data_IF_572995763079
#
_entry.id   IF_572995763079
#
_cell.length_a   1.000
_cell.length_b   1.000
_cell.length_c   1.000
_cell.angle_alpha   90.00
_cell.angle_beta   90.00
_cell.angle_gamma   90.00
#
_symmetry.space_group_name_H-M   'P 1'
#
loop_
_entity.id
_entity.type
_entity.pdbx_description
1 polymer ?
#
# COMPACT_ATOMS: atom_id res chain seq x y z
N UNK A 1 -73.88 56.05 -39.52
CA UNK A 1 -72.18 56.79 -39.29
C UNK A 1 -71.15 55.30 -38.92
N UNK A 2 -70.70 54.78 -39.42
CA UNK A 2 -69.74 55.33 -40.41
C UNK A 2 -68.92 55.82 -39.92
N UNK A 3 -67.47 55.27 -39.43
CA UNK A 3 -66.49 54.10 -40.07
C UNK A 3 -65.22 55.15 -39.84
N UNK A 4 -64.26 54.13 -40.21
CA UNK A 4 -63.21 54.79 -40.50
C UNK A 4 -61.90 53.88 -39.70
N UNK A 5 -61.13 52.68 -40.16
CA UNK A 5 -60.00 52.40 -40.33
C UNK A 5 -59.23 53.37 -41.58
N UNK A 6 -58.10 53.53 -41.73
CA UNK A 6 -56.80 52.69 -41.67
C UNK A 6 -55.09 53.24 -40.83
N UNK A 7 -54.02 52.56 -40.07
CA UNK A 7 -53.03 52.60 -41.19
C UNK A 7 -52.04 51.58 -40.64
N UNK A 8 -51.41 50.86 -41.63
CA UNK A 8 -49.89 50.08 -41.39
C UNK A 8 -48.98 50.87 -41.67
N UNK A 9 -47.88 50.76 -40.43
CA UNK A 9 -46.51 51.27 -41.10
C UNK A 9 -45.52 50.08 -40.65
N UNK A 10 -44.93 49.26 -42.02
CA UNK A 10 -43.71 48.59 -41.98
C UNK A 10 -42.78 49.01 -41.69
N UNK A 11 -41.90 48.41 -40.76
CA UNK A 11 -40.62 48.32 -40.32
C UNK A 11 -39.91 46.93 -41.04
N UNK A 12 -38.89 47.07 -41.89
CA UNK A 12 -38.55 45.93 -42.66
C UNK A 12 -37.22 45.38 -41.71
N UNK A 13 -37.03 44.28 -41.38
CA UNK A 13 -35.97 42.91 -41.33
C UNK A 13 -34.79 44.06 -42.22
N UNK A 14 -33.84 43.93 -40.87
CA UNK A 14 -32.26 43.92 -41.14
C UNK A 14 -31.69 42.74 -40.32
N UNK A 15 -31.54 41.81 -41.02
CA UNK A 15 -30.61 40.46 -40.35
C UNK A 15 -29.53 41.00 -40.26
N UNK A 16 -28.85 41.11 -38.80
CA UNK A 16 -27.05 41.18 -38.66
C UNK A 16 -26.89 40.08 -38.34
N UNK A 17 -26.30 38.94 -38.90
CA UNK A 17 -25.90 37.82 -38.78
C UNK A 17 -24.70 38.31 -37.36
N UNK A 18 -25.09 37.55 -36.31
CA UNK A 18 -24.39 36.93 -35.31
C UNK A 18 -23.65 35.43 -35.63
N UNK A 19 -22.59 35.67 -36.45
CA UNK A 19 -22.01 34.58 -36.78
C UNK A 19 -20.92 34.13 -35.59
N UNK A 20 -20.88 33.16 -35.15
CA UNK A 20 -20.30 32.21 -34.84
C UNK A 20 -18.92 32.63 -34.24
N UNK A 21 -18.74 33.17 -32.39
CA UNK A 21 -17.82 33.24 -31.60
C UNK A 21 -18.42 32.18 -30.44
N UNK A 22 -18.21 30.97 -30.52
CA UNK A 22 -18.41 29.77 -29.02
C UNK A 22 -17.77 28.57 -30.04
N UNK A 23 -16.46 29.11 -29.67
CA UNK A 23 -15.47 27.98 -29.95
C UNK A 23 -14.22 28.37 -29.06
N UNK A 24 -14.41 27.87 -28.01
CA UNK A 24 -12.99 27.87 -27.24
C UNK A 24 -13.56 27.64 -25.29
N UNK A 25 -14.60 27.16 -25.27
CA UNK A 25 -15.04 26.99 -23.63
C UNK A 25 -15.32 25.13 -23.29
N UNK A 26 -14.12 24.68 -24.10
CA UNK A 26 -14.00 23.34 -23.96
C UNK A 26 -12.69 23.28 -23.74
N UNK A 27 -11.87 24.27 -23.71
CA UNK A 27 -10.62 24.35 -23.72
C UNK A 27 -9.97 24.29 -21.72
N UNK A 28 -10.80 23.50 -21.09
CA UNK A 28 -10.02 23.65 -19.56
C UNK A 28 -9.80 22.20 -19.47
N UNK A 29 -8.71 21.82 -20.40
CA UNK A 29 -8.92 20.25 -20.63
C UNK A 29 -7.40 19.49 -20.77
N UNK A 30 -7.18 18.11 -19.75
CA UNK A 30 -5.86 17.63 -19.75
C UNK A 30 -5.26 18.21 -18.95
N UNK A 31 -5.23 19.35 -18.72
CA UNK A 31 -3.42 20.15 -18.32
C UNK A 31 -3.69 20.36 -17.06
N UNK A 32 -5.15 20.62 -16.39
CA UNK A 32 -5.48 20.82 -14.91
C UNK A 32 -5.72 19.75 -14.44
N UNK A 33 -6.21 18.40 -15.24
CA UNK A 33 -6.75 17.40 -14.64
C UNK A 33 -5.01 16.60 -14.65
N UNK A 34 -4.01 16.76 -15.36
CA UNK A 34 -2.59 16.04 -14.87
C UNK A 34 -2.07 16.56 -13.74
N UNK A 35 -2.26 18.36 -13.67
CA UNK A 35 -1.46 18.93 -12.31
C UNK A 35 -2.36 18.22 -11.24
N UNK A 36 -3.39 18.04 -10.85
CA UNK A 36 -4.22 17.42 -10.04
C UNK A 36 -3.63 15.82 -9.51
N UNK A 37 -3.47 15.18 -10.87
CA UNK A 37 -3.13 13.62 -10.64
C UNK A 37 -1.80 13.48 -10.24
N UNK A 38 -1.00 14.69 -10.82
CA UNK A 38 0.29 14.28 -10.03
C UNK A 38 0.52 14.71 -8.68
N UNK A 39 -0.52 15.51 -8.32
CA UNK A 39 -0.30 16.05 -6.65
C UNK A 39 -0.85 14.97 -5.77
N UNK A 40 -1.81 14.44 -6.52
CA UNK A 40 -2.23 13.16 -5.26
C UNK A 40 -1.43 12.07 -5.82
N UNK A 41 -1.24 11.34 -6.84
CA UNK A 41 -0.18 10.10 -6.77
C UNK A 41 0.85 10.24 -7.37
N UNK A 42 1.91 11.41 -7.10
CA UNK A 42 2.95 11.35 -7.08
C UNK A 42 3.98 10.88 -6.26
N UNK A 43 4.93 10.11 -6.45
CA UNK A 43 6.26 9.32 -5.55
C UNK A 43 6.75 10.27 -4.58
N UNK A 44 6.78 10.43 -3.22
CA UNK A 44 7.60 11.34 -2.36
C UNK A 44 8.65 11.21 -2.80
N UNK A 45 9.72 12.24 -3.05
CA UNK A 45 10.92 12.44 -3.23
C UNK A 45 12.07 11.82 -1.89
N UNK A 46 11.49 11.77 -0.98
CA UNK A 46 12.06 11.09 0.25
C UNK A 46 11.51 10.39 1.51
N UNK A 47 12.09 9.26 1.61
CA UNK A 47 11.80 8.85 2.94
C UNK A 47 11.40 9.01 4.28
N UNK A 48 10.15 8.46 4.39
CA UNK A 48 9.41 8.74 6.20
C UNK A 48 10.44 9.09 6.91
N UNK A 49 10.99 10.02 7.91
CA UNK A 49 11.93 10.24 8.66
C UNK A 49 11.31 10.14 9.81
N UNK A 50 11.78 9.50 10.79
CA UNK A 50 10.99 9.01 12.25
C UNK A 50 12.18 10.32 13.19
N UNK A 51 12.07 11.23 13.83
CA UNK A 51 12.37 12.37 14.59
C UNK A 51 12.37 11.51 15.96
N UNK A 52 11.98 10.19 16.46
CA UNK A 52 12.29 9.43 17.60
C UNK A 52 13.27 7.98 17.39
N UNK A 53 13.75 7.90 16.30
CA UNK A 53 14.24 6.94 15.75
C UNK A 53 14.77 7.55 14.12
N UNK A 54 16.24 8.39 14.64
CA UNK A 54 16.45 8.88 13.40
C UNK A 54 17.49 7.77 12.84
N UNK A 55 17.59 7.40 11.54
CA UNK A 55 17.87 7.06 10.43
C UNK A 55 19.66 6.68 10.54
N UNK A 56 20.69 5.93 10.54
CA UNK A 56 21.58 5.80 10.33
C UNK A 56 21.87 4.80 9.66
N UNK A 57 23.52 4.87 8.77
CA UNK A 57 23.86 3.87 7.99
C UNK A 57 24.07 2.46 8.41
N UNK A 58 24.98 3.26 10.10
CA UNK A 58 24.81 1.56 11.15
C UNK A 58 23.92 1.13 11.86
N UNK A 59 22.45 2.05 11.89
CA UNK A 59 21.59 1.27 12.31
C UNK A 59 21.25 -0.01 11.39
N UNK A 60 20.94 0.76 9.94
CA UNK A 60 20.32 -0.12 9.21
C UNK A 60 20.74 -1.18 8.62
N UNK A 61 22.61 -1.16 8.62
CA UNK A 61 23.07 -2.19 8.46
C UNK A 61 23.17 -3.35 10.11
N UNK A 62 22.77 -2.83 10.71
CA UNK A 62 22.43 -3.69 11.95
C UNK A 62 21.04 -4.25 11.88
N UNK A 63 20.17 -3.88 11.55
CA UNK A 63 18.78 -3.69 11.45
C UNK A 63 18.38 -5.14 10.28
N UNK A 64 19.26 -5.02 8.64
CA UNK A 64 19.15 -5.93 7.76
C UNK A 64 19.88 -7.08 8.49
N UNK A 65 20.87 -6.97 9.48
CA UNK A 65 21.38 -8.26 9.55
C UNK A 65 20.45 -9.15 10.64
N UNK A 66 19.87 -8.17 11.60
CA UNK A 66 19.26 -9.10 12.32
C UNK A 66 17.57 -9.40 11.91
N UNK A 67 17.43 -8.63 10.75
CA UNK A 67 16.19 -8.94 9.75
C UNK A 67 15.87 -10.83 9.03
N UNK A 68 17.43 -11.20 9.25
CA UNK A 68 17.73 -12.22 8.14
C UNK A 68 18.37 -13.14 9.09
N UNK A 69 18.53 -12.95 10.33
CA UNK A 69 19.36 -13.87 11.43
C UNK A 69 18.03 -14.89 11.81
N UNK A 70 18.29 -16.37 11.98
CA UNK A 70 16.99 -17.08 12.44
C UNK A 70 17.80 -16.64 14.12
N UNK A 71 18.67 -16.41 14.55
CA UNK A 71 18.89 -16.53 16.52
C UNK A 71 17.94 -15.63 16.60
N UNK A 72 16.99 -15.07 16.35
CA UNK A 72 16.23 -13.86 16.95
C UNK A 72 14.97 -14.72 17.09
N UNK A 73 14.48 -15.98 16.32
CA UNK A 73 13.85 -17.42 17.06
C UNK A 73 14.12 -18.16 18.30
N UNK A 74 13.38 -18.65 18.94
CA UNK A 74 14.13 -19.68 20.28
C UNK A 74 14.42 -20.91 19.66
N UNK A 75 14.36 -20.97 18.35
CA UNK A 75 15.24 -22.53 17.39
C UNK A 75 16.29 -22.46 16.81
N UNK A 76 16.29 -21.01 16.36
CA UNK A 76 17.14 -20.59 16.07
C UNK A 76 17.55 -21.19 14.03
N UNK A 77 15.98 -20.92 13.88
CA UNK A 77 15.67 -21.52 12.56
C UNK A 77 14.36 -20.99 11.97
N UNK A 78 14.26 -19.59 12.72
CA UNK A 78 13.49 -18.67 11.67
C UNK A 78 13.75 -17.04 12.11
N UNK A 79 13.64 -16.65 10.86
CA UNK A 79 13.71 -15.15 10.68
C UNK A 79 13.13 -13.95 10.46
N UNK A 80 12.74 -12.76 10.49
CA UNK A 80 11.74 -12.12 9.83
C UNK A 80 11.54 -12.14 8.61
N UNK A 81 12.50 -12.39 7.34
CA UNK A 81 13.20 -12.74 6.23
C UNK A 81 12.11 -14.43 5.77
N UNK A 82 12.01 -15.06 6.80
CA UNK A 82 11.35 -16.48 6.64
C UNK A 82 9.67 -16.20 6.37
N UNK A 83 9.67 -15.00 6.51
CA UNK A 83 7.60 -14.91 6.46
C UNK A 83 7.67 -13.40 5.37
N UNK A 84 8.54 -12.79 5.40
CA UNK A 84 8.53 -11.60 4.44
C UNK A 84 9.99 -11.76 3.48
N UNK A 85 9.67 -12.48 2.41
CA UNK A 85 10.67 -12.87 1.79
C UNK A 85 10.69 -11.83 -0.01
N UNK A 86 12.15 -11.08 -0.04
CA UNK A 86 12.16 -10.18 -0.67
C UNK A 86 11.77 -10.56 -2.22
N UNK A 87 12.09 -11.86 -2.52
CA UNK A 87 11.92 -12.46 -3.73
C UNK A 87 10.37 -12.54 -3.99
N UNK A 88 9.65 -12.48 -2.97
CA UNK A 88 8.08 -12.30 -2.76
C UNK A 88 7.70 -11.03 -2.33
N UNK A 89 8.26 -9.64 -2.71
CA UNK A 89 7.69 -8.65 -2.70
C UNK A 89 7.76 -8.11 -0.74
N UNK A 90 8.39 -8.98 -0.19
CA UNK A 90 8.58 -8.93 1.04
C UNK A 90 7.53 -9.56 1.75
N UNK A 91 6.87 -10.40 1.40
CA UNK A 91 5.63 -11.08 1.96
C UNK A 91 5.64 -12.61 1.80
N UNK A 92 4.84 -13.32 2.03
CA UNK A 92 4.87 -14.74 2.26
C UNK A 92 4.55 -15.23 0.18
N UNK A 93 5.10 -15.94 0.15
CA UNK A 93 4.13 -16.80 -1.35
C UNK A 93 2.79 -17.76 -0.93
N UNK A 94 2.81 -18.51 0.26
CA UNK A 94 1.54 -19.22 0.81
C UNK A 94 0.59 -18.31 1.03
N UNK A 95 -0.54 -18.23 1.06
CA UNK A 95 -1.92 -17.10 1.30
C UNK A 95 -2.18 -17.31 2.68
N UNK A 96 -1.55 -18.20 3.33
CA UNK A 96 -0.99 -17.72 5.15
C UNK A 96 0.10 -18.52 5.58
N UNK A 97 1.17 -17.76 6.16
CA UNK A 97 1.98 -18.13 6.54
C UNK A 97 2.22 -19.48 7.85
N UNK A 98 3.09 -19.91 7.96
CA UNK A 98 3.46 -21.44 9.09
C UNK A 98 4.13 -20.47 10.25
N UNK A 99 3.63 -20.65 11.61
CA UNK A 99 4.42 -20.59 12.78
C UNK A 99 5.21 -21.81 13.15
N UNK A 100 6.17 -20.94 14.10
CA UNK A 100 7.17 -22.20 14.60
C UNK A 100 6.20 -23.51 14.95
N UNK A 101 5.05 -23.23 15.40
CA UNK A 101 4.13 -24.34 15.73
C UNK A 101 4.18 -25.34 14.26
N UNK A 102 4.68 -24.76 13.27
CA UNK A 102 4.01 -25.56 12.29
C UNK A 102 2.72 -25.83 11.68
N UNK A 103 1.94 -24.75 12.23
CA UNK A 103 -0.08 -24.26 12.09
C UNK A 103 0.47 -23.28 11.25
N UNK A 104 -0.77 -23.27 10.43
CA UNK A 104 -0.88 -21.86 9.51
C UNK A 104 -1.58 -20.38 10.06
N UNK A 105 -1.04 -19.44 9.77
CA UNK A 105 -1.72 -17.76 10.52
C UNK A 105 -2.80 -18.11 10.45
N UNK A 106 -3.89 -17.31 11.26
CA UNK A 106 -5.39 -16.74 10.65
C UNK A 106 -4.95 -15.49 9.59
N UNK A 107 -4.06 -15.19 9.43
CA UNK A 107 -3.50 -14.09 8.69
C UNK A 107 -3.11 -14.10 7.63
N UNK A 108 -2.67 -13.82 6.48
CA UNK A 108 -1.92 -13.71 5.59
C UNK A 108 -0.87 -12.49 6.23
N UNK A 109 0.84 -13.10 5.97
CA UNK A 109 1.56 -12.06 6.17
C UNK A 109 1.69 -10.54 4.97
N UNK A 110 1.66 -9.64 5.41
CA UNK A 110 1.44 -8.10 4.81
C UNK A 110 2.57 -7.86 4.04
N UNK A 111 2.92 -7.66 3.06
CA UNK A 111 4.19 -6.92 2.23
C UNK A 111 4.83 -5.81 2.92
N UNK A 112 6.16 -6.06 3.27
CA UNK A 112 6.85 -4.75 4.35
C UNK A 112 7.19 -4.15 3.36
N UNK A 113 6.70 -3.81 2.02
CA UNK A 113 7.20 -2.91 0.84
C UNK A 113 6.39 -1.23 1.46
N UNK A 114 7.12 -0.33 1.22
CA UNK A 114 6.40 1.34 1.92
C UNK A 114 6.43 0.99 3.38
N UNK A 115 6.64 -0.07 4.37
CA UNK A 115 5.77 0.02 5.55
C UNK A 115 6.17 1.11 6.50
N UNK A 116 7.07 2.02 6.02
CA UNK A 116 7.95 3.45 6.95
C UNK A 116 6.46 3.94 6.71
N UNK A 117 5.85 4.09 6.00
CA UNK A 117 4.74 5.38 5.45
C UNK A 117 3.17 5.11 6.13
N UNK A 118 3.30 3.77 6.59
CA UNK A 118 2.15 3.28 7.23
C UNK A 118 1.72 4.29 9.06
N UNK A 119 0.83 4.64 8.55
CA UNK A 119 0.42 5.10 10.16
C UNK A 119 0.02 4.46 11.12
N UNK A 120 -0.77 2.85 11.05
CA UNK A 120 -0.78 1.69 11.36
C UNK A 120 -0.68 0.17 10.77
N UNK A 121 -0.21 -0.50 11.94
CA UNK A 121 0.25 -1.60 11.46
C UNK A 121 -0.31 -2.75 11.33
N UNK A 122 0.06 -4.04 10.67
CA UNK A 122 -0.45 -5.06 10.82
C UNK A 122 -2.18 -4.88 10.20
N UNK A 123 -3.02 -6.03 9.70
CA UNK A 123 -4.16 -5.57 9.33
C UNK A 123 -5.43 -5.81 9.79
N UNK A 124 -5.24 -5.10 11.18
CA UNK A 124 -6.46 -5.02 12.05
C UNK A 124 -5.91 -3.34 12.42
N UNK A 125 -4.60 -2.72 12.23
CA UNK A 125 -4.26 -1.56 12.79
C UNK A 125 -4.38 -1.24 13.90
N UNK A 126 -3.16 -2.30 15.08
CA UNK A 126 -3.39 -2.73 16.75
C UNK A 126 -2.32 -1.76 16.77
N UNK A 127 -1.39 -1.54 16.23
CA UNK A 127 0.17 -1.14 16.26
C UNK A 127 0.30 -0.10 15.54
N UNK A 128 0.83 0.83 16.60
CA UNK A 128 1.19 2.43 15.65
C UNK A 128 2.32 3.16 15.10
N UNK A 129 3.66 2.35 15.22
CA UNK A 129 5.32 2.19 15.40
C UNK A 129 5.65 1.12 15.01
N UNK A 130 6.23 1.51 13.93
CA UNK A 130 7.67 0.00 13.98
C UNK A 130 8.54 -0.35 15.08
N UNK A 131 9.07 0.70 15.90
CA UNK A 131 9.50 0.60 17.21
C UNK A 131 8.43 -0.29 18.41
N UNK A 132 7.38 -0.04 17.97
CA UNK A 132 6.71 -0.95 18.81
C UNK A 132 6.11 -2.53 18.78
N UNK A 133 6.13 -2.42 17.64
CA UNK A 133 5.87 -3.49 17.16
C UNK A 133 6.65 -4.91 16.37
N UNK A 134 8.30 -4.46 16.18
CA UNK A 134 9.34 -5.37 15.43
C UNK A 134 9.32 -6.57 16.37
N UNK A 135 9.33 -6.62 17.86
CA UNK A 135 9.98 -6.86 18.93
C UNK A 135 8.41 -8.29 19.11
N UNK A 136 7.43 -7.62 18.85
CA UNK A 136 5.82 -8.75 19.33
C UNK A 136 6.14 -9.86 18.42
N UNK A 137 6.21 -10.42 17.02
CA UNK A 137 6.55 -11.49 16.34
C UNK A 137 7.60 -11.82 17.09
N UNK A 138 8.53 -11.28 17.18
CA UNK A 138 9.58 -12.11 17.87
C UNK A 138 9.22 -12.65 19.30
N UNK A 139 8.75 -12.06 20.00
CA UNK A 139 8.11 -12.77 21.74
C UNK A 139 7.02 -13.74 21.10
N UNK A 140 6.32 -13.52 19.96
CA UNK A 140 4.91 -14.29 19.91
C UNK A 140 4.85 -16.07 20.35
N UNK A 141 4.33 -16.71 20.33
CA UNK A 141 4.85 -17.81 20.87
C UNK A 141 4.45 -18.99 19.44
N UNK A 142 3.74 -18.43 18.87
CA UNK A 142 3.28 -18.58 17.78
C UNK A 142 3.43 -18.56 15.75
N UNK A 143 4.89 -17.40 16.40
CA UNK A 143 5.55 -17.01 15.22
C UNK A 143 7.18 -17.20 15.89
N UNK A 144 7.91 -16.83 16.17
CA UNK A 144 9.37 -17.16 16.38
C UNK A 144 9.63 -17.37 17.93
N UNK A 145 8.65 -17.05 18.60
CA UNK A 145 8.92 -17.83 19.87
C UNK A 145 9.80 -17.48 20.85
N UNK A 146 11.11 -16.79 20.80
CA UNK A 146 11.64 -16.28 21.63
C UNK A 146 11.48 -15.60 22.79
N UNK A 147 12.35 -15.90 24.01
CA UNK A 147 12.85 -15.19 25.26
C UNK A 147 12.99 -13.46 25.18
N UNK A 148 12.79 -12.71 25.09
CA UNK A 148 13.17 -11.18 25.01
C UNK A 148 14.17 -11.44 26.35
N UNK A 149 14.45 -11.74 27.35
CA UNK A 149 15.79 -11.34 27.98
C UNK A 149 16.78 -12.49 27.27
N UNK A 150 16.41 -13.65 27.41
CA UNK A 150 18.11 -14.51 26.54
C UNK A 150 18.34 -14.07 25.58
N UNK A 151 17.13 -13.57 24.50
CA UNK A 151 17.68 -12.48 23.36
C UNK A 151 18.93 -11.74 23.02
N UNK A 152 19.06 -11.68 24.23
CA UNK A 152 20.11 -10.13 24.53
C UNK A 152 21.07 -10.58 24.96
N UNK A 153 21.67 -11.82 25.59
CA UNK A 153 22.86 -12.57 26.43
C UNK A 153 23.05 -13.37 24.74
N UNK A 154 22.22 -13.79 24.00
CA UNK A 154 22.70 -14.45 23.21
C UNK A 154 23.18 -13.85 21.98
N UNK A 155 22.51 -12.79 21.81
CA UNK A 155 23.38 -11.73 20.72
C UNK A 155 24.50 -11.31 21.56
N UNK A 156 24.96 -10.78 22.94
CA UNK A 156 25.74 -10.03 23.55
C UNK A 156 27.13 -11.35 23.29
N UNK A 157 26.86 -12.68 23.15
CA UNK A 157 28.14 -13.85 22.91
C UNK A 157 28.02 -14.30 21.35
N UNK A 158 28.33 -13.23 20.62
CA UNK A 158 28.29 -13.15 19.06
C UNK A 158 29.28 -11.57 19.01
N UNK A 159 30.58 -11.86 18.77
CA UNK A 159 31.52 -10.54 18.66
C UNK A 159 30.81 -9.55 17.31
N UNK A 160 30.31 -10.64 16.02
CA UNK A 160 30.04 -9.47 15.43
C UNK A 160 28.68 -8.69 15.93
N UNK A 161 27.83 -9.20 16.40
CA UNK A 161 26.47 -8.09 16.86
C UNK A 161 27.36 -7.00 18.16
N UNK A 162 28.63 -7.47 18.84
CA UNK A 162 29.04 -6.66 19.87
C UNK A 162 29.58 -5.06 18.79
N UNK A 163 30.21 -5.49 17.56
CA UNK A 163 31.03 -4.34 16.61
C UNK A 163 29.51 -4.14 16.01
N UNK A 164 28.46 -4.24 15.45
CA UNK A 164 27.99 -3.38 14.91
C UNK A 164 26.84 -2.46 15.90
N UNK A 165 26.51 -3.35 17.18
CA UNK A 165 26.00 -2.30 18.37
C UNK A 165 26.98 -1.03 18.48
N UNK A 166 28.09 -1.42 19.01
CA UNK A 166 29.41 -0.29 19.24
C UNK A 166 28.37 0.69 18.12
N UNK A 167 28.65 0.44 16.73
CA UNK A 167 28.73 1.41 15.67
C UNK A 167 27.09 2.08 15.72
N UNK A 168 26.17 1.40 15.88
CA UNK A 168 25.19 1.85 15.94
C UNK A 168 24.23 2.43 16.65
N UNK A 169 25.11 2.52 18.26
CA UNK A 169 24.54 2.89 19.78
C UNK A 169 26.04 2.89 20.53
N UNK A 170 26.88 3.93 20.23
CA UNK A 170 27.94 3.71 21.27
C UNK A 170 27.83 4.13 22.58
N UNK A 171 28.40 2.90 23.14
CA UNK A 171 28.25 3.17 24.79
C UNK A 171 26.94 2.64 25.18
N UNK A 172 26.54 1.91 24.41
CA UNK A 172 24.85 1.44 25.20
C UNK A 172 24.78 0.07 25.26
N UNK A 173 26.05 -0.59 24.45
CA UNK A 173 25.99 -2.23 24.25
C UNK A 173 24.82 -2.83 23.30
N UNK A 174 24.71 -4.16 23.70
CA UNK A 174 23.82 -4.64 22.95
C UNK A 174 22.55 -4.95 24.39
N UNK A 175 21.37 -4.20 23.22
CA UNK A 175 20.05 -3.77 23.87
C UNK A 175 18.45 -4.81 23.14
N UNK A 176 17.48 -4.87 23.70
CA UNK A 176 16.19 -4.63 22.92
C UNK A 176 15.74 -3.28 22.84
N UNK A 177 16.20 -2.32 22.86
CA UNK A 177 16.06 -1.14 22.25
C UNK A 177 16.67 -0.91 20.79
N UNK A 178 17.64 -1.13 20.88
CA UNK A 178 18.61 -1.19 19.85
C UNK A 178 18.47 -2.12 18.84
N UNK A 179 17.87 -3.17 19.16
CA UNK A 179 17.37 -4.21 18.35
C UNK A 179 16.14 -4.20 17.65
N UNK A 180 15.45 -2.94 18.60
CA UNK A 180 13.79 -2.42 18.20
C UNK A 180 14.40 -1.61 16.77
N UNK A 181 14.93 -0.48 17.45
CA UNK A 181 15.49 0.79 16.59
C UNK A 181 16.15 0.52 15.88
N UNK A 182 16.81 -0.39 15.58
CA UNK A 182 17.54 -0.87 13.79
C UNK A 182 16.67 -2.01 13.08
N UNK A 183 16.30 -2.69 13.11
CA UNK A 183 14.82 -3.48 12.54
C UNK A 183 13.76 -2.26 12.48
N UNK A 184 13.35 -1.16 12.79
CA UNK A 184 12.41 -0.42 12.28
C UNK A 184 13.25 0.45 11.45
N UNK A 185 14.60 0.94 11.83
CA UNK A 185 15.95 1.83 10.66
C UNK A 185 15.26 0.97 9.40
N UNK A 186 15.83 -0.04 9.41
CA UNK A 186 16.12 -1.07 7.79
C UNK A 186 14.42 -0.88 7.42
N UNK A 187 13.38 -1.44 7.98
CA UNK A 187 12.36 -1.58 7.71
C UNK A 187 11.56 -0.24 6.59
N UNK A 188 12.04 0.93 7.41
CA UNK A 188 11.65 2.21 6.43
C UNK A 188 12.68 2.32 5.04
N UNK A 189 13.44 1.68 4.85
CA UNK A 189 14.38 1.66 3.76
C UNK A 189 13.55 0.47 2.30
N UNK A 190 12.67 -0.20 3.17
CA UNK A 190 11.74 -1.20 2.41
C UNK A 190 10.74 -0.54 1.41
N UNK A 191 11.54 -0.02 0.38
CA UNK A 191 10.31 1.02 -0.59
C UNK A 191 10.33 0.05 -2.59
N UNK A 192 9.08 0.74 -2.60
CA UNK A 192 8.80 0.13 -3.83
C UNK A 192 9.66 1.18 -4.82
N UNK A 193 10.19 0.74 -6.04
CA UNK A 193 10.98 1.61 -7.10
C UNK A 193 9.54 2.43 -7.76
N UNK A 194 10.42 3.24 -8.89
CA UNK A 194 9.87 3.56 -10.00
C UNK A 194 9.10 2.51 -10.66
N UNK A 195 7.90 3.30 -11.46
CA UNK A 195 6.57 2.41 -11.81
C UNK A 195 6.21 2.51 -13.33
N UNK A 196 5.78 2.04 -14.18
CA UNK A 196 5.31 2.80 -15.42
C UNK A 196 3.90 3.50 -14.85
N UNK A 197 3.28 3.55 -14.72
CA UNK A 197 2.66 5.09 -13.91
C UNK A 197 3.10 5.85 -13.22
N UNK A 198 4.26 6.22 -12.44
CA UNK A 198 4.76 6.79 -11.96
C UNK A 198 5.82 7.67 -12.94
N UNK A 199 6.08 7.47 -14.37
CA UNK A 199 6.99 7.85 -15.73
C UNK A 199 5.73 8.49 -16.35
N UNK A 200 4.29 7.61 -16.52
CA UNK A 200 3.18 8.30 -16.82
C UNK A 200 3.15 9.34 -15.87
N UNK A 201 2.84 9.18 -15.01
CA UNK A 201 2.27 11.15 -13.76
C UNK A 201 3.21 11.91 -14.04
N UNK A 202 4.69 11.78 -14.16
CA UNK A 202 5.43 12.33 -14.65
C UNK A 202 5.45 12.98 -15.96
N UNK A 203 4.85 12.92 -16.59
CA UNK A 203 4.55 13.38 -18.12
C UNK A 203 5.01 12.71 -19.04
N UNK A 204 5.08 11.31 -19.04
CA UNK A 204 5.50 10.07 -20.40
C UNK A 204 4.43 9.57 -20.80
N UNK A 205 3.74 10.40 -21.42
CA UNK A 205 2.82 9.84 -21.83
C UNK A 205 2.53 8.72 -22.87
N UNK A 206 3.93 7.78 -22.93
CA UNK A 206 3.66 6.47 -23.77
C UNK A 206 3.97 5.56 -22.99
N UNK A 207 4.35 5.74 -21.45
CA UNK A 207 5.33 5.32 -20.01
C UNK A 207 3.83 3.86 -19.99
N UNK A 208 2.33 4.27 -20.51
CA UNK A 208 1.46 2.99 -20.38
C UNK A 208 0.40 3.32 -21.01
N UNK A 209 0.00 1.97 -21.42
CA UNK A 209 -0.89 1.67 -23.07
C UNK A 209 -2.43 2.45 -22.65
N UNK A 210 -3.10 2.76 -23.79
CA UNK A 210 -4.60 3.37 -23.49
C UNK A 210 -5.22 2.49 -22.74
N UNK A 211 -5.00 1.64 -22.89
CA UNK A 211 -5.78 0.83 -22.01
C UNK A 211 -5.43 0.74 -20.63
N UNK A 212 -4.68 0.98 -20.00
CA UNK A 212 -4.24 1.08 -19.28
C UNK A 212 -4.43 2.72 -18.26
N UNK A 213 -4.47 3.68 -19.26
CA UNK A 213 -4.86 5.02 -18.66
C UNK A 213 -6.32 4.70 -19.02
N UNK A 214 -7.24 4.18 -19.48
CA UNK A 214 -8.65 3.97 -19.23
C UNK A 214 -9.03 3.34 -18.07
N UNK A 215 -8.29 2.51 -17.51
CA UNK A 215 -8.16 1.54 -16.14
C UNK A 215 -7.86 2.40 -15.53
N UNK A 216 -6.97 3.69 -14.79
CA UNK A 216 -6.64 4.15 -14.51
C UNK A 216 -8.45 5.00 -13.84
N UNK A 217 -9.20 5.75 -15.40
CA UNK A 217 -9.99 6.95 -15.22
C UNK A 217 -11.10 6.09 -14.59
N UNK A 218 -11.19 4.44 -14.83
CA UNK A 218 -12.25 3.97 -14.51
C UNK A 218 -12.16 3.88 -12.78
N UNK A 219 -10.84 2.83 -12.36
CA UNK A 219 -10.67 3.23 -11.00
C UNK A 219 -10.80 4.35 -9.93
N UNK A 220 -10.56 5.66 -10.98
CA UNK A 220 -10.79 7.27 -10.08
C UNK A 220 -11.99 7.36 -10.10
N UNK A 221 -12.43 7.27 -11.42
CA UNK A 221 -13.82 7.29 -11.38
C UNK A 221 -15.32 6.36 -11.27
N UNK A 222 -15.65 6.06 -11.85
CA UNK A 222 -16.96 5.47 -11.41
C UNK A 222 -16.70 3.57 -10.91
N UNK A 223 -15.44 3.25 -10.94
CA UNK A 223 -15.39 1.75 -10.49
C UNK A 223 -15.05 2.42 -8.69
N UNK A 224 -14.93 3.76 -8.48
CA UNK A 224 -14.84 4.06 -6.99
C UNK A 224 -13.96 3.81 -6.16
N UNK A 225 -12.64 2.85 -6.83
CA UNK A 225 -11.68 2.37 -6.36
C UNK A 225 -10.60 3.31 -5.80
N UNK A 226 -10.21 4.37 -5.63
CA UNK A 226 -9.65 5.24 -4.97
C UNK A 226 -10.19 6.44 -3.85
N UNK A 227 -11.74 5.48 -3.72
CA UNK A 227 -12.30 6.13 -2.24
C UNK A 227 -11.44 5.69 -1.21
N UNK A 228 -10.72 4.36 -1.56
CA UNK A 228 -9.81 3.90 -0.56
C UNK A 228 -8.57 3.89 -1.05
N UNK A 229 -8.35 3.46 -2.19
CA UNK A 229 -7.12 3.29 -2.50
C UNK A 229 -6.57 4.20 -3.16
N UNK A 230 -6.51 5.97 -2.99
CA UNK A 230 -5.68 6.86 -3.20
C UNK A 230 -4.03 7.33 -2.25
N UNK A 231 -3.98 8.29 -3.17
CA UNK A 231 -2.05 8.78 -2.81
C UNK A 231 -1.34 7.75 -3.64
N UNK A 232 -0.11 8.31 -3.54
CA UNK A 232 1.25 7.47 -3.86
C UNK A 232 1.09 5.97 -3.87
N UNK A 233 0.96 5.92 -2.72
CA UNK A 233 0.79 4.05 -2.53
C UNK A 233 -0.44 3.90 -2.97
N UNK A 234 -1.55 3.97 -2.82
CA UNK A 234 -3.22 3.32 -3.53
C UNK A 234 -3.38 3.07 -1.87
N UNK A 235 -3.44 3.93 -1.02
CA UNK A 235 -3.90 3.89 0.24
C UNK A 235 -4.07 4.75 0.85
N UNK A 236 -5.25 4.94 1.43
CA UNK A 236 -5.80 5.84 2.37
C UNK A 236 -5.40 5.69 4.11
N UNK A 237 -4.90 4.38 4.03
CA UNK A 237 -4.37 3.77 5.62
C UNK A 237 -5.69 3.62 6.30
N UNK A 238 -6.98 3.88 5.94
CA UNK A 238 -8.27 3.58 6.79
C UNK A 238 -8.63 1.99 6.97
N UNK A 239 -9.45 2.14 7.66
CA UNK A 239 -10.48 0.38 7.79
C UNK A 239 -11.80 0.68 7.14
N UNK A 240 -11.52 -0.64 6.36
CA UNK A 240 -13.25 -0.70 5.70
C UNK A 240 -13.36 -2.43 5.30
N UNK A 241 -14.61 -2.44 6.06
CA UNK A 241 -15.16 -3.75 5.80
C UNK A 241 -15.47 -4.39 4.54
N UNK A 242 -14.78 -5.44 3.69
CA UNK A 242 -15.10 -5.56 2.57
C UNK A 242 -16.37 -6.78 2.80
N UNK A 243 -16.77 -7.34 3.65
CA UNK A 243 -17.58 -8.63 3.51
C UNK A 243 -16.72 -9.87 3.76
N UNK A 244 -15.17 -10.26 3.82
CA UNK A 244 -14.48 -10.93 3.30
C UNK A 244 -14.17 -11.38 5.21
N UNK A 245 -14.08 -11.01 5.95
CA UNK A 245 -13.95 -10.55 7.53
C UNK A 245 -14.52 -12.63 8.30
N UNK A 246 -15.83 -13.21 7.43
CA UNK A 246 -15.82 -14.51 8.36
C UNK A 246 -16.26 -14.60 9.12
N UNK A 247 -16.61 -13.62 10.50
CA UNK A 247 -16.50 -13.25 11.93
C UNK A 247 -15.90 -12.71 12.61
N UNK A 248 -14.29 -12.10 11.86
CA UNK A 248 -13.44 -12.10 11.71
C UNK A 248 -13.78 -10.33 12.28
N UNK A 249 -13.48 -10.44 14.05
CA UNK A 249 -13.77 -8.70 14.72
C UNK A 249 -12.87 -7.55 13.39
N UNK A 250 -11.69 -8.13 13.03
CA UNK A 250 -11.15 -6.90 12.53
C UNK A 250 -10.35 -5.71 13.27
N UNK A 251 -10.69 -4.59 12.78
CA UNK A 251 -10.47 -3.40 14.11
C UNK A 251 -11.32 -3.24 14.88
N UNK A 252 -12.70 -3.90 14.50
CA UNK A 252 -13.21 -3.88 15.84
C UNK A 252 -13.56 -4.32 17.43
N UNK A 253 -11.92 -4.80 16.96
CA UNK A 253 -11.87 -5.64 18.34
C UNK A 253 -11.26 -4.82 19.58
N UNK A 254 -10.39 -3.89 18.44
CA UNK A 254 -10.29 -2.43 19.60
C UNK A 254 -10.85 -1.17 19.48
N UNK A 255 -12.11 -1.10 18.27
CA UNK A 255 -12.93 0.35 18.37
C UNK A 255 -14.35 -0.74 18.49
N UNK A 256 -14.50 -0.96 19.70
CA UNK A 256 -16.16 -1.52 20.17
C UNK A 256 -17.14 -1.10 19.66
N UNK A 257 -17.30 -0.20 19.73
CA UNK A 257 -18.48 0.79 19.92
C UNK A 257 -18.52 1.49 18.49
N UNK A 258 -17.45 1.01 17.90
CA UNK A 258 -18.55 2.04 15.97
C UNK A 258 -18.55 0.39 14.99
N UNK A 259 -19.85 -0.13 14.67
CA UNK A 259 -19.84 -0.87 13.84
C UNK A 259 -19.20 -0.83 12.79
N UNK A 260 -19.21 -0.16 12.13
CA UNK A 260 -18.21 0.25 10.67
C UNK A 260 -17.12 -0.78 11.08
N UNK A 261 -16.02 -0.66 11.98
CA UNK A 261 -14.77 -1.29 12.05
C UNK A 261 -15.11 -2.89 12.68
N UNK A 262 -16.42 -3.33 12.79
CA UNK A 262 -16.43 -4.67 12.63
C UNK A 262 -16.33 -5.12 11.48
N UNK A 263 -15.17 -6.28 11.41
CA UNK A 263 -15.22 -6.73 9.92
C UNK A 263 -14.24 -6.16 9.06
N UNK A 264 -13.66 -4.88 9.70
CA UNK A 264 -12.81 -4.23 8.90
C UNK A 264 -11.37 -4.34 9.10
N UNK A 265 -10.64 -4.09 8.04
CA UNK A 265 -9.26 -4.11 7.92
C UNK A 265 -8.83 -3.13 7.09
N UNK A 266 -7.40 -2.81 7.45
CA UNK A 266 -6.63 -1.61 6.82
C UNK A 266 -6.71 -2.29 5.19
N UNK A 267 -6.58 -1.16 4.52
CA UNK A 267 -6.51 -0.71 2.98
C UNK A 267 -5.40 -0.96 2.77
N UNK A 268 -4.53 -2.28 2.31
CA UNK A 268 -3.44 -2.27 1.64
C UNK A 268 -2.95 -1.49 0.66
N UNK A 269 -1.41 -1.01 0.48
CA UNK A 269 -1.02 -0.23 -0.61
C UNK A 269 -1.28 -1.09 -1.84
N UNK A 270 -1.63 -0.22 -3.07
CA UNK A 270 -1.74 -1.04 -4.65
C UNK A 270 0.19 -0.93 -5.34
N UNK A 271 0.76 -0.67 -4.94
CA UNK A 271 2.26 -0.91 -5.33
C UNK A 271 2.51 -2.00 -5.59
N UNK A 272 2.51 -2.87 -6.54
CA UNK A 272 3.49 -4.39 -7.46
C UNK A 272 2.09 -5.15 -6.66
N UNK A 273 0.97 -5.00 -6.98
CA UNK A 273 -0.27 -5.95 -6.66
C UNK A 273 -0.17 -6.87 -7.33
N UNK A 274 0.26 -6.54 -8.73
CA UNK A 274 0.00 -7.67 -10.40
C UNK A 274 0.68 -8.42 -9.80
N UNK A 275 2.13 -8.56 -8.73
CA UNK A 275 3.03 -9.15 -8.52
C UNK A 275 3.00 -10.33 -7.15
N UNK A 276 1.75 -10.43 -6.52
CA UNK A 276 0.87 -11.01 -5.68
C UNK A 276 0.53 -12.28 -6.07
N UNK A 277 0.86 -13.22 -5.32
CA UNK A 277 0.03 -14.80 -5.75
C UNK A 277 -1.02 -15.02 -4.17
N UNK A 278 -1.61 -14.13 -4.06
CA UNK A 278 -2.32 -14.02 -2.77
C UNK A 278 -3.00 -12.55 -2.61
N UNK A 279 -4.82 -12.45 -2.05
CA UNK A 279 -5.07 -11.51 -1.83
C UNK A 279 -5.79 -11.50 -0.41
N UNK A 280 -6.70 -10.00 -0.01
CA UNK A 280 -7.32 -10.30 1.63
C UNK A 280 -6.35 -10.40 2.54
N UNK A 281 -6.77 -10.38 3.65
CA UNK A 281 -6.15 -10.82 4.86
C UNK A 281 -5.70 -11.78 5.65
N UNK A 282 -6.85 -12.74 4.66
CA UNK A 282 -7.12 -14.55 4.99
C UNK A 282 -6.21 -14.83 3.63
N UNK A 283 -5.74 -14.50 3.07
CA UNK A 283 -5.65 -15.29 1.58
C UNK A 283 -6.47 -15.95 0.73
N UNK A 284 -7.88 -15.21 0.92
CA UNK A 284 -9.19 -16.07 0.08
C UNK A 284 -8.97 -16.13 -1.05
N UNK A 285 -8.13 -15.23 -1.86
CA UNK A 285 -8.11 -14.92 -3.20
C UNK A 285 -6.55 -14.97 -3.66
N UNK A 286 -6.72 -15.76 -4.65
CA UNK A 286 -5.56 -16.17 -5.54
C UNK A 286 -5.12 -15.53 -6.48
N UNK A 287 -6.09 -14.51 -7.09
CA UNK A 287 -5.99 -13.63 -8.52
C UNK A 287 -6.52 -12.65 -8.44
N UNK A 288 -5.98 -11.30 -9.15
CA UNK A 288 -6.83 -9.68 -9.12
C UNK A 288 -8.64 -9.97 -9.88
N UNK A 289 -8.21 -10.95 -10.43
CA UNK A 289 -9.89 -11.35 -11.46
C UNK A 289 -10.67 -11.87 -10.18
N UNK A 290 -9.67 -12.84 -9.28
CA UNK A 290 -11.48 -13.22 -7.92
C UNK A 290 -11.61 -11.87 -7.12
N UNK A 291 -10.65 -10.50 -6.89
CA UNK A 291 -10.69 -9.58 -6.21
C UNK A 291 -11.96 -8.85 -6.82
N UNK A 292 -11.23 -8.44 -8.42
CA UNK A 292 -12.47 -7.57 -8.72
C UNK A 292 -13.41 -8.47 -9.36
N UNK A 293 -14.23 -9.58 -9.40
CA UNK A 293 -15.78 -10.41 -9.10
C UNK A 293 -15.93 -9.92 -7.91
N UNK A 294 -15.13 -10.07 -6.74
CA UNK A 294 -15.65 -9.94 -5.47
C UNK A 294 -15.92 -8.38 -5.19
N UNK A 295 -16.06 -7.51 -5.94
CA UNK A 295 -15.88 -5.83 -5.66
C UNK A 295 -17.26 -5.66 -6.44
N UNK A 296 -17.11 -6.77 -8.14
CA UNK A 296 -18.30 -6.40 -8.79
C UNK A 296 -19.61 -6.73 -8.36
N UNK A 297 -19.35 -8.52 -7.90
CA UNK A 297 -20.74 -8.64 -6.91
C UNK A 297 -21.02 -8.49 -5.65
N UNK A 298 -20.06 -7.76 -5.29
CA UNK A 298 -20.55 -6.73 -3.44
C UNK A 298 -20.42 -8.02 -2.62
N UNK A 299 -20.22 -9.21 -2.99
CA UNK A 299 -20.67 -10.76 -2.26
C UNK A 299 -19.92 -10.37 -0.81
N UNK A 300 -20.86 -10.32 0.28
CA UNK A 300 -20.74 -10.47 1.99
C UNK A 300 -20.87 -9.37 2.25
N UNK A 301 -20.34 -8.31 1.54
CA UNK A 301 -20.54 -6.50 1.78
C UNK A 301 -21.74 -6.28 2.48
N UNK A 302 -22.14 -5.57 3.55
CA UNK A 302 -23.18 -5.05 4.28
C UNK A 302 -23.86 -3.87 3.75
N UNK A 303 -25.23 -3.61 3.06
CA UNK A 303 -26.04 -2.62 2.41
C UNK A 303 -25.13 -1.61 2.42
N UNK A 304 -24.57 -0.52 4.24
CA UNK A 304 -24.68 0.21 4.18
C UNK A 304 -22.84 0.36 3.48
N UNK A 305 -22.57 -0.28 3.25
CA UNK A 305 -21.00 -0.51 2.81
C UNK A 305 -20.78 -1.20 1.30
N UNK A 306 -21.93 -1.15 1.02
CA UNK A 306 -21.88 -1.63 -0.81
C UNK A 306 -21.71 -0.19 -1.53
N UNK A 307 -20.45 -0.41 -2.56
CA UNK A 307 -21.02 1.13 -3.57
C UNK A 307 -21.55 0.12 -4.57
N UNK A 308 -22.42 0.16 -5.33
CA UNK A 308 -22.99 0.14 -6.85
C UNK A 308 -21.71 0.25 -7.16
N UNK A 309 -21.05 -0.50 -7.29
CA UNK A 309 -19.62 -0.76 -8.97
C UNK A 309 -20.29 -1.96 -9.93
N UNK A 310 -20.56 -1.76 -11.42
CA UNK A 310 -21.07 -2.44 -11.95
C UNK A 310 -19.72 -2.71 -13.41
N UNK A 311 -18.86 -3.70 -12.78
CA UNK A 311 -17.81 -4.08 -14.16
C UNK A 311 -18.02 -4.77 -14.76
N UNK A 312 -18.02 -4.59 -16.30
CA UNK A 312 -18.53 -5.75 -17.45
C UNK A 312 -17.10 -6.33 -17.17
N UNK A 313 -16.80 -7.03 -18.19
CA UNK A 313 -15.29 -7.77 -18.35
C UNK A 313 -14.57 -6.87 -19.08
N UNK A 314 -15.04 -6.07 -19.93
CA UNK A 314 -13.68 -4.79 -20.99
C UNK A 314 -13.31 -3.94 -19.59
N UNK A 315 -14.07 -4.02 -18.73
CA UNK A 315 -13.78 -2.70 -16.98
C UNK A 315 -12.88 -3.94 -16.52
N UNK A 316 -13.17 -4.97 -16.20
CA UNK A 316 -12.40 -5.71 -15.48
C UNK A 316 -10.74 -5.73 -16.00
N UNK A 317 -10.72 -5.84 -17.66
CA UNK A 317 -9.03 -6.05 -18.28
C UNK A 317 -8.87 -4.48 -18.57
N UNK A 318 -9.36 -3.41 -18.55
CA UNK A 318 -8.64 -2.31 -17.87
C UNK A 318 -8.15 -1.81 -17.09
N UNK A 319 -9.04 -2.23 -15.93
CA UNK A 319 -8.42 -2.00 -14.30
C UNK A 319 -7.44 -3.26 -14.36
N UNK A 320 -6.96 -4.05 -14.79
CA UNK A 320 -6.15 -5.36 -14.56
C UNK A 320 -5.05 -4.83 -15.14
N UNK A 321 -5.20 -4.00 -16.46
CA UNK A 321 -4.25 -3.49 -17.17
C UNK A 321 -3.20 -2.01 -16.45
N UNK A 322 -4.65 -1.32 -15.95
CA UNK A 322 -3.96 -0.29 -14.68
C UNK A 322 -3.16 -1.04 -13.57
N UNK A 323 -3.67 -1.83 -12.97
CA UNK A 323 -3.14 -2.53 -11.97
C UNK A 323 -1.63 -2.84 -12.36
N UNK A 324 -0.91 -3.44 -12.80
CA UNK A 324 -0.12 -4.17 -13.86
C UNK A 324 1.16 -3.02 -13.99
N UNK A 325 0.64 -1.57 -14.32
CA UNK A 325 1.64 -0.57 -14.83
C UNK A 325 2.03 0.08 -12.89
N UNK A 326 1.50 -0.76 -11.84
CA UNK A 326 1.85 0.03 -10.43
C UNK A 326 3.31 -1.31 -9.84
N UNK A 327 3.47 -2.20 -10.89
CA UNK A 327 4.62 -2.74 -10.44
C UNK A 327 5.95 -1.93 -10.89
N UNK A 328 6.98 -2.31 -10.04
CA UNK A 328 8.38 -1.57 -10.22
C UNK A 328 9.08 -1.78 -11.64
N UNK A 329 9.99 -1.39 -12.53
CA UNK A 329 10.27 -1.70 -13.63
C UNK A 329 11.63 -1.62 -13.82
N UNK A 330 12.07 -2.64 -12.17
CA UNK A 330 12.84 -3.33 -11.73
C UNK A 330 12.60 -4.12 -11.08
N UNK A 331 13.19 -5.64 -11.08
CA UNK A 331 12.07 -6.84 -10.52
C UNK A 331 13.04 -6.51 -8.72
N UNK A 332 12.04 -6.71 -7.98
CA UNK A 332 12.60 -5.85 -6.82
C UNK A 332 13.86 -6.22 -6.23
N UNK A 333 14.90 -5.45 -6.63
CA UNK A 333 16.19 -5.77 -6.38
C UNK A 333 16.67 -5.73 -4.93
N UNK A 334 17.78 -6.79 -4.41
CA UNK A 334 18.42 -6.24 -2.85
C UNK A 334 18.15 -5.14 -2.54
N UNK A 335 18.08 -5.11 -1.31
CA UNK A 335 17.38 -3.86 -0.77
C UNK A 335 19.15 -3.00 -0.79
N UNK A 336 19.21 -1.64 -1.30
CA UNK A 336 20.37 -1.09 -2.01
C UNK A 336 21.63 -1.59 -0.90
N UNK A 337 22.69 -2.33 -1.70
CA UNK A 337 23.97 -2.85 -1.22
C UNK A 337 24.39 -1.57 0.11
N UNK A 338 24.26 -2.38 1.08
CA UNK A 338 25.29 -1.22 2.47
C UNK A 338 26.73 -1.69 1.44
N UNK A 339 27.42 -0.18 0.93
CA UNK A 339 28.18 -0.10 0.51
C UNK A 339 29.58 -0.99 0.35
N UNK A 340 29.79 -1.98 0.15
CA UNK A 340 30.59 -3.27 0.67
C UNK A 340 29.70 -4.38 1.00
N UNK A 341 28.76 -4.89 1.37
CA UNK A 341 28.76 -5.96 1.80
C UNK A 341 27.46 -6.48 1.55
N UNK A 342 27.82 -7.81 0.55
CA UNK A 342 26.80 -8.41 -0.08
C UNK A 342 25.84 -9.08 0.99
N UNK A 343 24.64 -9.55 1.07
CA UNK A 343 23.55 -10.12 1.94
C UNK A 343 24.44 -11.97 1.94
N UNK A 344 24.14 -12.05 3.26
CA UNK A 344 23.80 -13.40 4.02
C UNK A 344 23.59 -14.28 3.13
#
# INVERSE_FOLDING_TARGET
MQGGKPENMVIRRFVLAAAAVFIGLFAIPAVLMAQELSTVFARPQFDPVSAFNPASADKILLGRHLFFDPRLSARNDMACASCHQPEYFWADPKGVSSGSDGRPRPRRTPSLLDVGWQRSLTWDGRVDTLEGFVLQPVAHPKEMAQDLDLLVDELMEVPGYQRLFERAFPDEGVSLGGISLSIAAFLRTLRTGPSAFDRWIAGDADAISKEAEQGFYLFTGRAACSHCHSGWRFSDGGFHNIGTAKGNPGRGRYDRNDPLMVGAFRTPGLRNVAERSSFMHDGAFTSLEQVLDHYDCQCGMAEKQSWQVALDRNDKLKLLAFLKTLSDDQPVGDPIPIEGQPIP
#
